data_IF_502914022092
#
_entry.id   IF_502914022092
#
_cell.length_a   1.000
_cell.length_b   1.000
_cell.length_c   1.000
_cell.angle_alpha   90.00
_cell.angle_beta   90.00
_cell.angle_gamma   90.00
#
_symmetry.space_group_name_H-M   'P 1'
#
loop_
_entity.id
_entity.type
_entity.pdbx_description
1 polymer ?
#
# COMPACT_ATOMS: atom_id res chain seq x y z
N UNK A 1 21.28 11.62 2.39
CA UNK A 1 21.89 10.58 2.74
C UNK A 1 20.51 9.24 1.89
N UNK A 2 21.35 8.64 1.01
CA UNK A 2 19.79 7.48 -0.25
C UNK A 2 18.87 6.75 1.21
N UNK A 3 17.94 7.11 1.19
CA UNK A 3 17.15 5.82 1.88
C UNK A 3 17.57 4.61 1.72
N UNK A 4 17.57 3.50 2.44
CA UNK A 4 17.56 2.04 1.97
C UNK A 4 16.69 1.85 1.21
N UNK A 5 16.71 0.91 -0.22
CA UNK A 5 15.65 0.85 -0.72
C UNK A 5 15.33 -0.86 -0.44
N UNK A 6 13.88 -1.03 0.13
CA UNK A 6 13.51 -2.35 -0.19
C UNK A 6 12.39 -2.72 -0.92
N UNK A 7 12.24 -4.21 -1.06
CA UNK A 7 11.65 -4.66 -1.88
C UNK A 7 11.12 -6.25 -1.09
N UNK A 8 9.52 -6.11 -1.79
CA UNK A 8 8.77 -7.66 -1.05
C UNK A 8 9.10 -8.28 -2.25
N UNK A 9 10.01 -9.42 -0.85
CA UNK A 9 10.64 -10.87 -1.34
C UNK A 9 10.15 -11.51 -1.35
N UNK A 10 10.25 -12.62 -1.87
CA UNK A 10 9.74 -14.25 -1.63
C UNK A 10 11.16 -15.43 -1.91
N UNK A 11 11.49 -15.90 -0.79
CA UNK A 11 12.70 -16.86 -0.91
C UNK A 11 11.52 -18.46 -0.39
N UNK A 12 11.69 -18.65 -1.97
CA UNK A 12 11.16 -19.99 -2.41
C UNK A 12 11.87 -21.35 -1.93
N UNK A 13 11.00 -22.06 -1.27
CA UNK A 13 12.28 -23.23 -0.69
C UNK A 13 11.22 -24.21 -0.89
N UNK A 14 12.19 -25.83 -0.47
CA UNK A 14 11.37 -27.06 -0.70
C UNK A 14 11.50 -27.88 0.71
N UNK A 15 10.40 -27.79 1.76
CA UNK A 15 10.63 -28.50 3.27
C UNK A 15 9.79 -29.85 2.90
N UNK A 16 9.03 -29.96 1.75
CA UNK A 16 8.08 -31.42 1.85
C UNK A 16 6.56 -31.02 2.82
N UNK A 17 6.19 -29.62 2.48
CA UNK A 17 5.09 -29.27 3.15
C UNK A 17 4.06 -29.43 1.57
N UNK A 18 3.32 -29.57 2.48
CA UNK A 18 1.75 -30.02 2.04
C UNK A 18 0.41 -29.18 1.82
N UNK A 19 0.32 -28.12 0.87
CA UNK A 19 -0.66 -26.97 0.47
C UNK A 19 -2.03 -27.78 1.48
N UNK A 20 -2.40 -27.05 2.77
CA UNK A 20 -3.95 -27.95 3.10
C UNK A 20 -3.44 -29.32 4.47
N UNK A 21 -2.27 -29.77 4.22
CA UNK A 21 -2.05 -30.90 5.13
C UNK A 21 -0.90 -30.67 6.28
N UNK A 22 0.05 -29.47 5.99
CA UNK A 22 1.27 -29.32 6.32
C UNK A 22 2.68 -30.30 6.26
N UNK A 23 3.31 -30.13 7.41
CA UNK A 23 4.17 -31.43 7.73
C UNK A 23 4.19 -32.35 8.30
N UNK A 24 4.73 -33.79 8.85
CA UNK A 24 5.16 -33.74 10.03
C UNK A 24 5.14 -33.03 11.18
N UNK A 25 4.70 -33.35 12.60
CA UNK A 25 5.35 -32.66 13.76
C UNK A 25 6.76 -32.36 13.81
N UNK A 26 7.87 -33.53 13.76
CA UNK A 26 8.98 -33.71 13.62
C UNK A 26 9.44 -32.97 12.66
N UNK A 27 9.56 -33.00 11.22
CA UNK A 27 9.82 -32.72 10.34
C UNK A 27 9.46 -31.07 10.57
N UNK A 28 8.12 -30.11 11.11
CA UNK A 28 8.24 -29.22 11.74
C UNK A 28 9.16 -28.48 12.47
N UNK A 29 9.18 -29.06 13.51
CA UNK A 29 9.96 -28.75 14.73
C UNK A 29 11.25 -28.50 13.85
N UNK A 30 11.91 -29.67 13.49
CA UNK A 30 13.15 -29.81 13.13
C UNK A 30 13.58 -28.21 11.84
N UNK A 31 12.18 -28.65 11.27
CA UNK A 31 12.37 -26.52 10.08
C UNK A 31 12.73 -25.27 10.86
N UNK A 32 11.64 -24.91 11.72
CA UNK A 32 11.74 -24.05 12.82
C UNK A 32 12.94 -24.04 13.66
N UNK A 33 13.68 -25.01 14.20
CA UNK A 33 14.99 -25.03 14.76
C UNK A 33 15.95 -25.05 14.14
N UNK A 34 16.10 -25.36 12.67
CA UNK A 34 16.99 -24.93 11.69
C UNK A 34 16.99 -23.47 11.62
N UNK A 35 15.49 -22.78 11.31
CA UNK A 35 15.23 -21.22 10.78
C UNK A 35 15.95 -20.68 11.76
N UNK A 36 15.49 -21.00 13.01
CA UNK A 36 15.68 -19.93 14.43
C UNK A 36 17.60 -19.76 14.21
N UNK A 37 18.12 -21.13 14.37
CA UNK A 37 19.75 -21.54 14.08
C UNK A 37 20.03 -20.58 12.91
N UNK A 38 19.83 -21.05 11.97
CA UNK A 38 20.42 -19.90 10.59
C UNK A 38 20.55 -18.59 10.72
N UNK A 39 19.31 -18.19 11.09
CA UNK A 39 19.16 -16.69 10.94
C UNK A 39 19.39 -16.44 12.55
N UNK A 40 19.89 -16.84 13.38
CA UNK A 40 20.80 -15.94 14.31
C UNK A 40 21.65 -15.92 14.77
N UNK A 41 22.37 -17.21 14.08
CA UNK A 41 24.12 -17.09 13.83
C UNK A 41 24.66 -15.78 13.41
N UNK A 42 23.44 -15.40 11.90
CA UNK A 42 23.56 -14.49 10.92
C UNK A 42 22.77 -13.09 11.66
N UNK A 43 22.85 -13.05 13.18
CA UNK A 43 22.54 -11.65 13.52
C UNK A 43 21.22 -10.93 13.42
N UNK A 44 19.84 -11.90 13.10
CA UNK A 44 18.67 -11.80 13.16
C UNK A 44 17.97 -12.03 14.26
N UNK A 45 16.57 -11.32 14.71
CA UNK A 45 16.39 -12.11 15.75
C UNK A 45 14.78 -12.73 14.79
N UNK A 46 14.44 -13.39 16.01
CA UNK A 46 13.05 -14.34 15.84
C UNK A 46 12.15 -13.25 16.39
N UNK A 47 10.47 -13.21 15.76
CA UNK A 47 10.14 -13.02 16.50
C UNK A 47 8.92 -13.82 16.25
N UNK A 48 8.45 -14.82 17.60
CA UNK A 48 7.55 -15.73 17.89
C UNK A 48 6.09 -15.07 17.87
N UNK A 49 5.00 -15.58 16.54
CA UNK A 49 3.54 -15.63 16.79
C UNK A 49 2.83 -16.03 17.86
N UNK A 50 2.15 -15.07 18.98
CA UNK A 50 1.20 -15.32 20.08
C UNK A 50 -0.12 -16.62 20.27
N UNK A 51 -0.19 -16.68 18.54
CA UNK A 51 -1.72 -17.24 18.10
C UNK A 51 -1.33 -18.58 17.20
N UNK A 52 0.24 -19.18 17.29
CA UNK A 52 0.12 -20.37 16.66
C UNK A 52 1.02 -20.41 14.70
N UNK A 53 0.86 -18.85 14.63
CA UNK A 53 1.58 -18.83 13.21
C UNK A 53 3.28 -19.29 13.36
N UNK A 54 3.48 -18.76 11.70
CA UNK A 54 5.40 -18.92 11.87
C UNK A 54 5.74 -18.50 12.24
N UNK A 55 7.18 -18.13 12.79
CA UNK A 55 7.87 -17.11 13.25
C UNK A 55 7.89 -15.91 12.41
N UNK A 56 8.53 -14.67 12.86
CA UNK A 56 9.05 -13.62 12.05
C UNK A 56 10.75 -13.90 11.60
N UNK A 57 11.73 -13.79 11.00
CA UNK A 57 12.90 -13.39 11.18
C UNK A 57 13.20 -11.65 10.95
N UNK A 58 13.74 -10.82 11.91
CA UNK A 58 14.04 -9.77 11.60
C UNK A 58 15.43 -9.00 11.58
N UNK A 59 15.69 -8.42 10.81
CA UNK A 59 17.25 -7.61 10.99
C UNK A 59 16.65 -6.17 10.33
N UNK A 60 16.86 -5.07 11.28
CA UNK A 60 16.55 -3.32 10.96
C UNK A 60 14.93 -3.88 10.87
N UNK A 61 14.48 -3.22 9.42
CA UNK A 61 13.42 -3.27 8.92
C UNK A 61 12.81 -4.11 7.68
N UNK A 62 13.66 -5.16 7.68
CA UNK A 62 13.72 -6.52 7.18
C UNK A 62 12.73 -7.31 7.89
N UNK A 63 12.10 -7.71 7.68
CA UNK A 63 10.90 -8.87 8.19
C UNK A 63 10.34 -9.84 7.30
N UNK A 64 10.49 -11.27 7.82
CA UNK A 64 10.53 -12.57 6.82
C UNK A 64 9.51 -13.32 7.47
N UNK A 65 8.16 -13.53 7.38
CA UNK A 65 7.21 -14.69 7.60
C UNK A 65 8.05 -15.88 7.24
N UNK A 66 8.05 -16.48 8.25
CA UNK A 66 9.05 -18.20 7.67
C UNK A 66 8.08 -19.25 7.48
N UNK A 67 7.39 -19.10 6.36
CA UNK A 67 6.19 -20.08 6.27
C UNK A 67 7.03 -21.79 5.48
N UNK A 68 6.69 -22.80 5.88
CA UNK A 68 7.45 -23.81 5.70
C UNK A 68 7.30 -23.67 3.89
N UNK A 69 6.66 -23.09 2.96
CA UNK A 69 7.10 -23.17 1.44
C UNK A 69 7.91 -21.97 0.85
N UNK A 70 7.98 -20.67 1.62
CA UNK A 70 8.47 -19.52 1.36
C UNK A 70 8.74 -18.87 2.55
N UNK A 71 9.73 -18.10 2.45
CA UNK A 71 10.48 -16.76 3.59
C UNK A 71 9.78 -15.48 2.48
N UNK A 72 8.99 -15.19 3.48
CA UNK A 72 8.49 -13.78 2.87
C UNK A 72 8.05 -12.19 3.36
N UNK A 73 8.32 -10.97 2.68
CA UNK A 73 7.88 -9.88 3.27
C UNK A 73 9.20 -9.23 2.64
N UNK A 74 9.09 -7.45 3.13
CA UNK A 74 10.31 -6.64 2.54
C UNK A 74 11.40 -6.87 3.13
N UNK A 75 12.34 -6.88 2.42
CA UNK A 75 13.57 -6.77 2.30
C UNK A 75 14.82 -5.85 2.33
N UNK A 76 15.51 -5.06 2.26
CA UNK A 76 16.48 -4.17 1.91
C UNK A 76 17.65 -4.79 0.84
N UNK A 77 17.55 -4.44 0.23
CA UNK A 77 18.17 -5.14 -1.33
C UNK A 77 19.26 -5.05 -1.11
N UNK A 78 20.23 -4.61 -0.38
CA UNK A 78 21.54 -5.06 -0.16
C UNK A 78 21.91 -6.61 0.47
N UNK A 79 20.95 -7.18 1.34
CA UNK A 79 20.55 -8.16 2.08
C UNK A 79 20.16 -9.47 1.25
N UNK A 80 19.75 -9.32 0.49
CA UNK A 80 19.11 -10.70 -0.27
C UNK A 80 20.13 -11.46 -0.57
N UNK A 81 20.93 -11.24 -1.79
CA UNK A 81 22.11 -12.19 -1.40
C UNK A 81 22.62 -12.45 -0.26
N UNK A 82 23.01 -12.28 0.73
CA UNK A 82 23.46 -12.46 2.32
C UNK A 82 22.31 -13.50 2.57
N UNK A 83 20.75 -12.97 2.62
CA UNK A 83 19.46 -14.14 3.21
C UNK A 83 19.82 -15.47 1.94
N UNK A 84 20.39 -15.42 1.09
CA UNK A 84 20.24 -16.49 -0.09
C UNK A 84 21.42 -17.44 0.28
N UNK A 85 22.48 -17.07 0.41
CA UNK A 85 23.74 -17.45 1.24
C UNK A 85 23.55 -18.30 2.76
N UNK A 86 22.20 -17.90 3.09
CA UNK A 86 22.39 -18.29 4.58
C UNK A 86 21.26 -19.49 4.73
N UNK A 87 19.76 -19.15 3.49
CA UNK A 87 19.35 -20.28 2.62
C UNK A 87 19.48 -22.14 2.01
N UNK A 88 20.83 -21.31 1.57
CA UNK A 88 21.67 -22.45 0.84
C UNK A 88 22.15 -23.40 1.93
N UNK A 89 22.56 -23.32 3.02
CA UNK A 89 22.69 -24.03 3.94
C UNK A 89 21.72 -24.91 4.66
N UNK A 90 20.68 -24.57 4.34
CA UNK A 90 19.96 -25.40 4.84
C UNK A 90 19.95 -27.00 4.71
N UNK A 91 19.01 -27.95 5.53
CA UNK A 91 19.50 -28.83 5.41
C UNK A 91 18.11 -29.92 5.72
N UNK A 92 17.61 -29.33 6.20
CA UNK A 92 15.76 -29.96 6.49
C UNK A 92 14.91 -29.22 5.45
N UNK A 93 15.21 -28.13 4.29
CA UNK A 93 14.66 -27.63 3.34
C UNK A 93 15.84 -27.59 2.11
N UNK A 94 15.32 -27.26 0.73
CA UNK A 94 16.22 -27.10 -0.13
C UNK A 94 15.38 -25.40 -0.75
N UNK A 95 16.64 -24.25 -0.87
CA UNK A 95 16.49 -23.25 -1.14
C UNK A 95 16.49 -23.50 -2.74
N UNK A 96 15.11 -23.18 -3.58
CA UNK A 96 14.61 -22.91 -4.72
C UNK A 96 15.33 -21.81 -5.35
N UNK A 97 14.78 -20.46 -5.16
CA UNK A 97 15.01 -19.35 -6.03
C UNK A 97 14.71 -17.76 -5.20
N UNK A 98 14.82 -16.78 -5.69
CA UNK A 98 14.48 -15.55 -5.13
C UNK A 98 13.04 -15.11 -6.26
N UNK A 99 12.07 -14.08 -5.57
CA UNK A 99 11.28 -13.76 -6.23
C UNK A 99 11.06 -12.41 -5.84
N UNK A 100 11.38 -11.24 -6.77
CA UNK A 100 11.35 -10.16 -5.84
C UNK A 100 10.13 -8.84 -6.88
N UNK A 101 9.20 -8.34 -5.77
CA UNK A 101 8.08 -7.60 -6.39
C UNK A 101 8.01 -5.98 -6.20
N UNK A 102 8.76 -5.68 -7.23
CA UNK A 102 8.79 -4.08 -6.60
C UNK A 102 9.11 -3.32 -5.32
N UNK A 103 9.52 -2.01 -5.30
CA UNK A 103 10.27 -1.37 -4.52
C UNK A 103 9.20 -0.90 -3.33
N UNK A 104 9.70 -0.78 -2.10
CA UNK A 104 9.03 -0.66 -1.02
C UNK A 104 9.71 0.58 -0.34
N UNK A 105 8.54 1.54 -0.12
CA UNK A 105 9.51 3.16 0.37
C UNK A 105 9.44 2.99 2.38
N UNK A 106 10.33 3.63 2.71
CA UNK A 106 10.52 3.63 3.80
C UNK A 106 10.25 4.67 4.24
N UNK A 107 8.77 4.97 3.86
CA UNK A 107 7.78 6.73 4.52
C UNK A 107 6.71 6.51 6.01
N UNK A 108 7.21 7.46 6.83
CA UNK A 108 6.21 7.28 7.51
C UNK A 108 4.78 7.85 6.55
N UNK A 109 3.92 8.31 7.91
CA UNK A 109 2.68 8.90 7.47
C UNK A 109 2.33 9.85 6.78
N UNK A 110 3.43 10.67 7.35
CA UNK A 110 3.35 12.50 7.20
C UNK A 110 4.25 12.49 6.13
N UNK A 111 5.77 11.76 5.80
CA UNK A 111 6.39 11.49 4.46
C UNK A 111 5.63 10.93 3.26
N UNK A 112 4.94 10.11 3.75
CA UNK A 112 3.70 9.36 2.28
C UNK A 112 3.36 10.86 1.66
N UNK A 113 2.43 11.22 2.81
CA UNK A 113 1.51 12.32 2.80
C UNK A 113 2.42 14.20 1.77
N UNK A 114 3.49 13.95 2.54
CA UNK A 114 4.11 14.59 1.45
C UNK A 114 4.39 14.53 0.15
N UNK A 115 5.10 12.89 0.21
CA UNK A 115 5.50 12.65 -1.07
C UNK A 115 4.08 13.18 -2.12
N UNK A 116 2.47 12.95 -2.17
CA UNK A 116 1.92 13.08 -2.94
C UNK A 116 1.62 14.19 -2.89
N UNK A 117 2.02 15.25 -2.13
CA UNK A 117 2.03 16.54 -2.63
C UNK A 117 3.03 16.85 -3.45
N UNK A 118 4.33 16.77 -3.46
CA UNK A 118 5.27 16.77 -3.92
C UNK A 118 5.14 16.34 -5.58
N UNK A 119 4.62 15.05 -5.48
CA UNK A 119 4.83 14.64 -6.49
C UNK A 119 3.48 14.74 -7.58
N UNK A 120 2.25 14.77 -6.90
CA UNK A 120 0.76 15.18 -7.80
C UNK A 120 0.00 15.94 -7.66
N UNK A 121 0.67 17.34 -6.84
CA UNK A 121 0.07 18.72 -6.76
C UNK A 121 -0.16 19.25 -8.01
N UNK A 122 0.73 19.15 -9.43
CA UNK A 122 0.22 20.34 -9.84
C UNK A 122 -0.39 19.27 -11.38
N UNK A 123 -1.04 18.20 -11.03
CA UNK A 123 -1.71 17.28 -12.01
C UNK A 123 -2.58 16.81 -11.45
N UNK A 124 -3.06 16.57 -10.18
CA UNK A 124 -4.09 15.83 -9.77
C UNK A 124 -5.16 16.70 -9.98
N UNK A 125 -5.38 18.23 -9.58
CA UNK A 125 -6.54 18.81 -10.45
C UNK A 125 -6.92 18.00 -11.79
N UNK A 126 -6.39 17.66 -12.82
CA UNK A 126 -6.21 17.78 -14.22
C UNK A 126 -7.26 16.20 -13.86
N UNK A 127 -7.10 15.00 -13.34
CA UNK A 127 -7.24 14.03 -13.27
C UNK A 127 -8.61 14.33 -12.41
N UNK A 128 -8.64 14.68 -11.30
CA UNK A 128 -10.01 14.83 -10.73
C UNK A 128 -11.16 15.88 -11.90
N UNK A 129 -11.22 16.67 -12.96
CA UNK A 129 -11.65 17.33 -13.32
C UNK A 129 -12.25 16.05 -14.56
N UNK A 130 -11.24 15.36 -15.63
CA UNK A 130 -11.59 14.18 -16.10
C UNK A 130 -12.53 13.29 -15.35
N UNK A 131 -12.30 12.52 -14.11
CA UNK A 131 -12.96 11.92 -13.43
C UNK A 131 -13.83 12.00 -13.14
N UNK A 132 -14.45 12.82 -12.62
CA UNK A 132 -15.50 13.94 -12.43
C UNK A 132 -16.39 14.49 -13.66
N UNK A 133 -15.97 14.68 -14.59
CA UNK A 133 -16.42 15.22 -15.65
C UNK A 133 -17.65 14.07 -16.41
N UNK A 134 -18.84 14.84 -16.69
CA UNK A 134 -20.31 14.60 -16.90
C UNK A 134 -20.68 15.27 -18.39
N UNK A 135 -21.67 14.59 -19.20
CA UNK A 135 -21.82 14.65 -20.93
C UNK A 135 -22.83 15.75 -20.14
N UNK A 136 -23.63 15.91 -19.35
CA UNK A 136 -24.56 16.72 -18.80
C UNK A 136 -24.41 17.81 -17.36
N UNK A 137 -24.46 18.77 -17.25
CA UNK A 137 -24.63 19.37 -16.11
C UNK A 137 -25.50 18.85 -14.97
N UNK A 138 -26.80 17.88 -15.38
CA UNK A 138 -27.49 17.45 -14.35
C UNK A 138 -27.09 16.04 -14.35
N UNK A 139 -26.07 15.85 -14.52
CA UNK A 139 -25.50 14.09 -14.43
C UNK A 139 -24.72 14.44 -13.40
N UNK A 140 -24.51 13.36 -12.53
CA UNK A 140 -23.36 13.45 -11.45
C UNK A 140 -22.72 11.71 -11.44
N UNK A 141 -21.66 11.82 -10.95
CA UNK A 141 -21.01 10.45 -10.48
C UNK A 141 -20.98 10.48 -8.75
N UNK A 142 -21.12 9.26 -8.29
CA UNK A 142 -21.15 8.76 -7.24
C UNK A 142 -19.77 8.72 -6.70
N UNK A 143 -19.56 9.91 -5.48
CA UNK A 143 -18.47 10.34 -4.56
C UNK A 143 -17.41 9.63 -4.48
N UNK A 144 -17.70 8.73 -4.10
CA UNK A 144 -16.87 7.42 -2.91
C UNK A 144 -16.29 6.63 -3.72
N UNK A 145 -17.43 6.15 -5.20
CA UNK A 145 -16.86 5.23 -6.25
C UNK A 145 -15.69 6.15 -6.79
N UNK A 146 -15.41 7.22 -7.35
CA UNK A 146 -14.58 7.87 -8.07
C UNK A 146 -13.28 8.35 -7.37
N UNK A 147 -13.36 8.82 -5.56
CA UNK A 147 -12.15 8.92 -4.80
C UNK A 147 -11.30 7.51 -4.74
N UNK A 148 -12.52 6.48 -4.35
CA UNK A 148 -11.46 5.12 -4.33
C UNK A 148 -10.91 4.58 -5.51
N UNK A 149 -11.32 4.95 -6.69
CA UNK A 149 -10.68 4.50 -7.90
C UNK A 149 -9.36 5.25 -7.91
N UNK A 150 -9.25 6.73 -7.79
CA UNK A 150 -8.16 7.68 -7.52
C UNK A 150 -7.18 7.51 -6.91
N UNK A 151 -7.72 6.86 -5.41
CA UNK A 151 -7.09 7.07 -4.19
C UNK A 151 -6.08 5.56 -4.53
N UNK A 152 -6.75 4.22 -5.32
CA UNK A 152 -5.99 3.11 -5.68
C UNK A 152 -4.87 3.35 -6.84
N UNK A 153 -4.90 4.34 -7.78
CA UNK A 153 -4.03 4.69 -8.68
C UNK A 153 -3.08 5.09 -7.87
N UNK A 154 -2.78 6.38 -6.92
CA UNK A 154 -2.36 6.46 -6.52
C UNK A 154 -1.52 5.87 -5.56
N UNK A 155 -1.78 5.51 -4.93
CA UNK A 155 -1.42 4.39 -3.44
C UNK A 155 0.02 3.78 -3.65
N UNK A 156 0.82 4.19 -3.33
CA UNK A 156 2.30 3.45 -3.07
C UNK A 156 2.32 2.47 -2.51
N UNK A 157 3.57 1.22 -2.39
CA UNK A 157 3.54 0.56 -1.69
C UNK A 157 4.92 1.32 -0.75
N UNK A 158 4.09 0.88 0.45
CA UNK A 158 4.76 1.33 1.88
C UNK A 158 5.14 0.24 2.71
N UNK A 159 6.70 0.32 3.15
CA UNK A 159 6.86 -0.61 4.57
C UNK A 159 5.74 -1.00 5.53
N UNK A 160 4.79 -0.19 5.61
CA UNK A 160 4.18 0.30 6.60
C UNK A 160 2.40 -1.05 5.81
N UNK A 161 3.18 -1.61 5.45
CA UNK A 161 1.64 -3.00 4.91
C UNK A 161 0.82 -2.73 4.20
N UNK A 162 1.01 -2.86 2.86
CA UNK A 162 -0.20 -1.90 2.14
C UNK A 162 -1.64 -2.06 2.02
N UNK A 163 -2.11 -0.65 3.07
CA UNK A 163 -3.14 -0.82 3.32
C UNK A 163 -4.16 -0.97 2.41
N UNK A 164 -5.37 -1.89 2.70
CA UNK A 164 -6.63 -2.30 2.52
C UNK A 164 -7.07 -0.72 2.55
N UNK A 165 -7.77 0.00 1.49
CA UNK A 165 -8.43 1.02 1.02
C UNK A 165 -9.03 1.35 2.89
N UNK A 166 -7.94 2.70 3.96
CA UNK A 166 -8.74 3.09 4.95
C UNK A 166 -8.55 4.25 4.59
N UNK A 167 -10.14 5.70 4.82
CA UNK A 167 -10.28 6.44 4.99
C UNK A 167 -9.35 7.36 5.91
N UNK A 168 -8.20 6.56 6.67
CA UNK A 168 -7.39 7.12 7.66
C UNK A 168 -5.97 6.89 6.43
N UNK A 169 -5.84 6.29 5.20
CA UNK A 169 -4.68 6.01 4.54
C UNK A 169 -4.41 7.72 4.19
N UNK A 170 -2.83 7.91 3.93
CA UNK A 170 -2.32 8.83 3.66
C UNK A 170 -3.00 9.49 2.29
N UNK A 171 -2.59 8.78 1.33
CA UNK A 171 -3.08 8.52 -0.25
C UNK A 171 -4.90 8.58 -0.07
N UNK A 172 -5.74 8.55 0.67
CA UNK A 172 -7.10 9.00 0.99
C UNK A 172 -7.37 10.51 1.82
N UNK A 173 -6.58 10.65 2.68
CA UNK A 173 -6.28 12.29 3.01
C UNK A 173 -5.69 13.27 1.69
N UNK A 174 -4.66 12.90 1.30
CA UNK A 174 -4.09 13.43 0.22
C UNK A 174 -5.12 13.94 -1.10
N UNK A 175 -6.26 13.13 -1.58
CA UNK A 175 -7.28 12.99 -2.44
C UNK A 175 -8.16 13.55 -1.93
N UNK A 176 -8.90 13.62 0.15
CA UNK A 176 -9.86 14.49 -0.27
C UNK A 176 -9.60 16.29 0.60
N UNK A 177 -8.13 16.45 0.54
CA UNK A 177 -7.58 17.48 0.55
C UNK A 177 -7.72 18.40 -0.66
N UNK A 178 -6.89 17.38 -2.00
CA UNK A 178 -7.22 18.40 -2.75
C UNK A 178 -9.09 18.33 -3.25
N UNK A 179 -9.54 17.03 -3.15
CA UNK A 179 -11.07 17.20 -3.46
C UNK A 179 -11.20 18.65 -2.83
N UNK A 180 -11.52 18.48 -1.63
CA UNK A 180 -12.03 19.64 -0.63
C UNK A 180 -11.63 20.80 -0.91
N UNK A 181 -10.44 20.93 -2.25
CA UNK A 181 -9.48 22.35 -1.95
C UNK A 181 -11.06 22.55 -3.93
N UNK A 182 -10.44 21.61 -4.77
CA UNK A 182 -11.13 21.79 -5.83
C UNK A 182 -12.92 22.00 -5.79
N UNK A 183 -13.58 21.78 -4.58
CA UNK A 183 -14.94 22.32 -4.84
C UNK A 183 -15.20 23.51 -3.80
N UNK A 184 -14.30 24.24 -2.61
CA UNK A 184 -14.23 25.39 -2.31
C UNK A 184 -13.77 26.69 -3.80
N UNK A 185 -12.90 26.11 -4.68
CA UNK A 185 -12.73 26.61 -5.59
C UNK A 185 -13.74 26.60 -6.13
N UNK A 186 -14.46 26.29 -6.82
CA UNK A 186 -16.20 26.08 -7.41
C UNK A 186 -15.86 25.13 -8.99
N UNK A 187 -14.73 24.16 -8.96
CA UNK A 187 -14.26 23.37 -10.15
C UNK A 187 -14.87 22.27 -10.08
N UNK A 188 -14.97 21.79 -9.20
CA UNK A 188 -16.59 20.73 -8.73
C UNK A 188 -17.70 21.18 -7.81
N UNK A 189 -18.60 20.52 -8.17
CA UNK A 189 -19.87 20.63 -7.86
C UNK A 189 -20.73 19.44 -7.46
N UNK A 190 -21.25 19.70 -5.91
CA UNK A 190 -21.49 18.57 -5.44
C UNK A 190 -22.86 18.32 -5.24
N UNK A 191 -23.67 17.24 -5.08
CA UNK A 191 -25.18 17.00 -5.21
C UNK A 191 -25.44 16.25 -3.99
N UNK A 192 -26.36 15.43 -4.10
CA UNK A 192 -26.79 14.45 -3.28
C UNK A 192 -28.34 13.66 -3.83
N UNK A 193 -28.00 12.02 -3.42
CA UNK A 193 -29.58 11.53 -3.75
C UNK A 193 -29.65 11.02 -2.76
N UNK A 194 -30.84 10.98 -2.73
CA UNK A 194 -31.50 10.30 -1.43
C UNK A 194 -31.89 8.70 -1.87
N UNK A 195 -31.49 7.89 -0.70
CA UNK A 195 -31.53 6.29 -1.04
C UNK A 195 -32.12 5.66 0.25
N UNK A 196 -32.77 4.48 0.06
CA UNK A 196 -33.27 3.87 1.43
C UNK A 196 -31.86 3.98 2.36
N UNK A 197 -31.19 3.80 2.23
CA UNK A 197 -29.86 3.77 3.01
C UNK A 197 -29.11 5.13 3.23
N UNK A 198 -29.92 6.23 2.88
CA UNK A 198 -29.36 7.54 3.69
C UNK A 198 -29.28 8.35 2.61
N UNK A 199 -28.62 9.36 2.44
CA UNK A 199 -28.12 10.39 1.73
C UNK A 199 -26.64 9.41 0.44
N UNK A 200 -26.73 9.70 -0.72
CA UNK A 200 -25.63 9.15 -1.86
C UNK A 200 -25.32 10.82 -2.01
N UNK A 201 -23.56 10.89 -1.87
CA UNK A 201 -23.24 11.72 -2.00
C UNK A 201 -22.86 11.91 -4.08
N UNK A 202 -22.93 12.99 -4.18
CA UNK A 202 -22.54 13.00 -5.56
C UNK A 202 -22.19 14.28 -6.22
N UNK A 203 -20.60 13.72 -7.09
CA UNK A 203 -20.32 15.07 -7.69
C UNK A 203 -20.19 14.69 -9.03
N UNK A 204 -19.61 16.33 -9.65
CA UNK A 204 -19.45 16.76 -11.16
C UNK A 204 -18.13 17.69 -11.29
N UNK A 205 -17.83 18.09 -12.19
CA UNK A 205 -16.89 19.04 -12.92
C UNK A 205 -18.10 19.93 -13.62
N UNK A 206 -17.72 21.36 -12.62
CA UNK A 206 -18.43 22.48 -13.33
C UNK A 206 -18.40 22.66 -14.52
N UNK A 207 -19.08 23.70 -15.43
CA UNK A 207 -19.21 23.98 -16.28
C UNK A 207 -18.58 25.13 -16.79
N UNK A 208 -18.01 25.70 -17.62
CA UNK A 208 -16.85 26.90 -18.19
C UNK A 208 -17.91 28.25 -17.66
N UNK A 209 -19.67 27.50 -17.86
CA UNK A 209 -20.31 28.82 -17.35
C UNK A 209 -20.91 29.17 -15.71
N UNK A 210 -20.48 28.50 -15.02
CA UNK A 210 -20.33 27.91 -13.31
C UNK A 210 -18.88 28.41 -12.89
N UNK A 211 -17.81 28.73 -13.80
CA UNK A 211 -16.74 28.87 -13.37
C UNK A 211 -16.41 30.03 -13.37
N UNK A 212 -17.29 30.91 -14.51
CA UNK A 212 -17.37 32.37 -15.36
C UNK A 212 -17.94 32.81 -13.85
N UNK A 213 -18.94 32.23 -13.66
CA UNK A 213 -20.03 33.15 -12.07
C UNK A 213 -19.20 33.07 -10.86
N UNK A 214 -18.21 32.12 -10.45
CA UNK A 214 -17.55 32.04 -9.24
C UNK A 214 -16.54 33.02 -9.59
N UNK A 215 -15.60 33.25 -10.20
CA UNK A 215 -14.59 34.38 -10.17
C UNK A 215 -15.34 35.62 -10.03
N UNK A 216 -16.43 35.97 -10.79
CA UNK A 216 -17.11 37.10 -10.40
C UNK A 216 -17.43 37.41 -9.11
N UNK A 217 -18.21 36.62 -8.04
CA UNK A 217 -18.48 36.44 -6.93
C UNK A 217 -17.31 37.01 -6.36
N UNK A 218 -15.78 35.94 -6.24
CA UNK A 218 -14.73 36.11 -5.56
C UNK A 218 -14.65 37.81 -5.49
N UNK A 219 -14.57 38.00 -6.75
CA UNK A 219 -14.11 39.89 -7.21
C UNK A 219 -14.58 40.90 -6.67
N UNK A 220 -15.81 40.09 -6.02
CA UNK A 220 -16.58 40.92 -5.53
C UNK A 220 -16.54 41.11 -4.10
N UNK A 221 -16.17 39.90 -3.42
CA UNK A 221 -15.93 40.03 -1.91
C UNK A 221 -14.39 40.09 -1.52
N UNK A 222 -13.54 40.47 -2.46
CA UNK A 222 -12.32 41.49 -2.06
C UNK A 222 -12.27 42.98 -2.09
#
# INVERSE_FOLDING_TARGET
MDKPIYTDTYFRIESGYEWGRGMSEEKTEAFFAEIRNLFSQNGFTIEERKYGGCPDVVLDKTRLYCHPQELSGPVRKDLIEHIEKILTQGTTFQYLRTDTYGELLDLTEEEELAYYHETHDMTIGGVFLEAFRTKRRNLYKIREQVLEIITGKLQVRTLRKSSIYSNTSPAYRYIMETYGKMVSEGRLVEGCKQTASGKLPLCRTATGRELKMKRREDDRTE
#
